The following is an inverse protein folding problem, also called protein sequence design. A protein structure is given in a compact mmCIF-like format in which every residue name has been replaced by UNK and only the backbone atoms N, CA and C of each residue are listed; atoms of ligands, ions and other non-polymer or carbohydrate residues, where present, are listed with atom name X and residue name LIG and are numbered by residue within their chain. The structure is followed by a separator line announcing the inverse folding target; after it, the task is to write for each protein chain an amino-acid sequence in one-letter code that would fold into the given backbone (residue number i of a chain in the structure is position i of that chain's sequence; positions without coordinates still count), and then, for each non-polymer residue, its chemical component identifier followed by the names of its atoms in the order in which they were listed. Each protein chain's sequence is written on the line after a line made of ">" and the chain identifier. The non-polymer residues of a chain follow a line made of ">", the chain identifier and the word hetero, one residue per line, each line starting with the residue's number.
data_IF_703976479316
#
_entry.id   IF_703976479316
#
_cell.length_a   1.000
_cell.length_b   1.000
_cell.length_c   1.000
_cell.angle_alpha   90.00
_cell.angle_beta   90.00
_cell.angle_gamma   90.00
#
_symmetry.space_group_name_H-M   'P 1'
#
loop_
_entity.id
_entity.type
_entity.pdbx_description
1 polymer ?
#
# COMPACT_ATOMS: atom_id res chain seq x y z
N UNK A 1 -12.20 -13.26 4.41
CA UNK A 1 -10.65 -12.96 4.07
C UNK A 1 -11.35 -12.37 2.03
N UNK A 2 -11.97 -13.60 1.52
CA UNK A 2 -12.27 -14.01 0.54
C UNK A 2 -12.66 -12.95 0.08
N UNK A 3 -13.89 -12.44 0.34
CA UNK A 3 -15.05 -11.37 0.17
C UNK A 3 -14.15 -9.81 0.13
N UNK A 4 -13.43 -10.10 0.92
CA UNK A 4 -13.12 -8.52 0.87
C UNK A 4 -11.55 -8.52 -0.40
N UNK A 5 -11.62 -9.47 -0.59
CA UNK A 5 -10.21 -9.57 -1.90
C UNK A 5 -11.19 -9.39 -3.22
N UNK A 6 -12.68 -9.82 -3.24
CA UNK A 6 -13.90 -9.43 -4.06
C UNK A 6 -13.87 -7.98 -3.96
N UNK A 7 -13.98 -6.86 -3.04
CA UNK A 7 -14.08 -5.87 -2.62
C UNK A 7 -12.79 -4.91 -3.52
N UNK A 8 -11.64 -5.43 -3.03
CA UNK A 8 -10.83 -4.51 -3.47
C UNK A 8 -10.27 -5.12 -4.80
N UNK A 9 -10.93 -6.26 -5.42
CA UNK A 9 -10.93 -6.18 -7.03
C UNK A 9 -11.54 -5.35 -7.22
N UNK A 10 -13.13 -4.74 -6.93
CA UNK A 10 -14.02 -4.22 -7.30
C UNK A 10 -12.90 -2.82 -7.40
N UNK A 11 -12.62 -2.28 -6.13
CA UNK A 11 -12.08 -1.30 -6.66
C UNK A 11 -10.69 -0.59 -7.57
N UNK A 12 -10.12 -2.16 -7.30
CA UNK A 12 -8.79 -1.70 -8.45
C UNK A 12 -9.57 -1.99 -10.01
N UNK A 13 -10.72 -2.34 -9.92
CA UNK A 13 -10.92 -1.79 -11.61
C UNK A 13 -11.72 -0.64 -12.12
N UNK A 14 -12.22 -0.43 -10.98
CA UNK A 14 -12.68 1.19 -10.78
C UNK A 14 -11.58 2.02 -11.16
N UNK A 15 -10.93 2.00 -10.50
CA UNK A 15 -9.36 2.89 -10.07
C UNK A 15 -8.73 2.83 -11.26
N UNK A 16 -8.64 2.03 -12.08
CA UNK A 16 -7.96 1.25 -13.28
C UNK A 16 -8.16 1.99 -14.59
N UNK A 17 -9.70 2.25 -14.16
CA UNK A 17 -10.17 2.83 -15.27
C UNK A 17 -10.25 4.05 -15.50
N UNK A 18 -9.75 4.85 -14.69
CA UNK A 18 -9.66 6.36 -14.99
C UNK A 18 -8.32 6.59 -15.74
N UNK A 19 -7.73 5.93 -16.62
CA UNK A 19 -6.16 6.21 -17.26
C UNK A 19 -6.45 6.23 -18.75
N UNK A 20 -6.42 7.11 -19.22
CA UNK A 20 -6.66 7.51 -21.10
C UNK A 20 -5.57 7.58 -21.59
N UNK A 21 -3.81 7.03 -21.15
CA UNK A 21 -3.43 6.66 -22.02
C UNK A 21 -2.53 5.66 -21.58
N UNK A 22 -3.07 4.67 -22.27
CA UNK A 22 -2.51 3.13 -22.20
C UNK A 22 -1.40 2.70 -22.31
N UNK A 23 -0.43 3.25 -23.15
CA UNK A 23 0.51 3.41 -23.02
C UNK A 23 1.52 3.73 -22.13
N UNK A 24 0.90 4.83 -21.93
CA UNK A 24 1.94 5.42 -20.45
C UNK A 24 2.14 4.47 -19.48
N UNK A 25 0.75 3.61 -19.18
CA UNK A 25 -0.02 2.65 -18.35
C UNK A 25 1.35 1.41 -18.08
N UNK A 26 1.31 0.80 -19.75
CA UNK A 26 2.11 -0.05 -19.76
C UNK A 26 3.54 0.22 -19.23
N UNK A 27 4.13 1.19 -20.03
CA UNK A 27 5.58 1.77 -20.14
C UNK A 27 5.94 1.58 -18.56
N UNK A 28 5.03 2.07 -17.93
CA UNK A 28 5.09 2.67 -16.28
C UNK A 28 4.79 1.36 -15.75
N UNK A 29 3.97 0.53 -15.81
CA UNK A 29 4.14 -0.84 -14.65
C UNK A 29 5.29 -1.86 -15.35
N UNK A 30 5.40 -2.01 -16.78
CA UNK A 30 6.95 -2.55 -16.85
C UNK A 30 7.95 -2.05 -16.71
N UNK A 31 8.76 -1.02 -17.09
CA UNK A 31 9.77 -0.22 -16.36
C UNK A 31 9.99 -0.46 -15.00
N UNK A 32 8.81 0.30 -14.29
CA UNK A 32 8.50 0.47 -12.83
C UNK A 32 8.62 -1.35 -11.87
N UNK A 33 7.68 -2.23 -12.56
CA UNK A 33 8.24 -3.39 -11.68
C UNK A 33 9.50 -4.07 -12.17
N UNK A 34 10.26 -3.91 -13.29
CA UNK A 34 11.24 -4.60 -13.46
C UNK A 34 12.33 -3.58 -12.57
N UNK A 35 12.47 -2.24 -12.59
CA UNK A 35 13.45 -1.76 -11.35
C UNK A 35 12.73 -1.77 -9.97
N UNK A 36 11.73 -2.33 -9.46
CA UNK A 36 11.23 -2.90 -8.34
C UNK A 36 11.64 -3.95 -7.95
N UNK A 37 11.79 -4.86 -9.20
CA UNK A 37 12.18 -6.80 -8.79
C UNK A 37 13.90 -6.44 -8.88
N UNK A 38 14.16 -5.54 -9.37
CA UNK A 38 16.38 -5.46 -8.82
C UNK A 38 15.79 -4.88 -7.75
N UNK A 39 15.33 -4.23 -7.60
CA UNK A 39 15.37 -3.60 -5.98
C UNK A 39 15.32 -4.65 -4.40
N UNK A 40 14.20 -5.54 -5.24
CA UNK A 40 13.50 -6.69 -4.17
C UNK A 40 13.31 -6.10 -3.00
N UNK A 41 12.03 -4.89 -3.42
CA UNK A 41 11.32 -4.06 -2.88
C UNK A 41 10.40 -5.15 -1.23
N UNK A 42 9.80 -5.76 -1.74
CA UNK A 42 9.18 -7.05 -1.11
C UNK A 42 9.65 -7.80 0.01
N UNK A 43 10.99 -8.21 -0.21
CA UNK A 43 11.98 -8.56 0.17
C UNK A 43 12.38 -7.58 1.48
N UNK A 44 12.83 -6.42 1.20
CA UNK A 44 13.23 -5.50 2.08
C UNK A 44 12.69 -5.19 3.10
N UNK A 45 11.04 -4.97 2.38
CA UNK A 45 9.78 -4.71 3.78
C UNK A 45 9.78 -5.54 4.62
N UNK A 46 9.73 -6.68 4.31
CA UNK A 46 9.75 -8.66 4.95
C UNK A 46 10.90 -8.51 6.16
N UNK A 47 11.93 -7.92 5.24
CA UNK A 47 13.53 -8.18 6.32
C UNK A 47 13.67 -7.44 7.54
N UNK A 48 12.77 -5.74 6.59
CA UNK A 48 12.90 -4.96 7.99
C UNK A 48 11.93 -4.95 9.04
N UNK A 49 10.41 -5.67 8.36
CA UNK A 49 9.84 -5.81 9.36
C UNK A 49 10.20 -6.95 10.77
N UNK A 50 11.13 -8.00 10.37
CA UNK A 50 11.37 -9.26 10.94
C UNK A 50 12.64 -9.01 11.63
N UNK A 51 13.24 -7.57 11.46
CA UNK A 51 14.29 -6.73 12.35
C UNK A 51 13.72 -6.19 13.18
N UNK A 52 12.72 -5.09 12.64
CA UNK A 52 12.14 -4.25 13.93
C UNK A 52 10.88 -5.19 14.97
N UNK A 53 10.97 -6.43 14.45
CA UNK A 53 9.94 -7.46 15.39
C UNK A 53 10.88 -7.91 16.68
N UNK A 54 12.53 -8.63 16.07
CA UNK A 54 12.71 -9.08 16.66
C UNK A 54 13.67 -8.13 17.57
N UNK A 55 14.07 -7.53 17.10
CA UNK A 55 14.77 -5.83 18.23
C UNK A 55 13.90 -5.43 19.01
N UNK A 56 12.51 -5.08 19.05
CA UNK A 56 11.99 -4.37 19.82
C UNK A 56 11.05 -5.41 20.69
N UNK A 57 10.80 -6.67 20.33
CA UNK A 57 10.12 -8.10 21.02
C UNK A 57 11.29 -8.68 22.08
N UNK A 58 12.86 -8.49 21.76
CA UNK A 58 13.59 -9.31 23.14
C UNK A 58 14.11 -8.32 24.04
N UNK A 59 13.71 -7.20 23.75
CA UNK A 59 14.12 -6.18 25.12
C UNK A 59 13.24 -5.60 26.15
N UNK A 60 11.71 -6.24 26.40
CA UNK A 60 10.80 -5.60 27.09
C UNK A 60 10.27 -6.70 28.33
N UNK A 61 10.40 -6.59 29.49
CA UNK A 61 9.41 -6.98 30.62
C UNK A 61 7.93 -7.23 30.29
N UNK A 62 7.69 -6.26 29.80
CA UNK A 62 5.95 -6.28 29.09
C UNK A 62 5.76 -7.17 27.96
N UNK A 63 6.47 -8.36 27.84
CA UNK A 63 6.33 -9.16 26.68
C UNK A 63 5.02 -8.84 25.61
N UNK A 64 4.04 -9.07 26.06
CA UNK A 64 2.74 -8.72 25.34
C UNK A 64 2.27 -8.01 24.60
N UNK A 65 2.87 -6.76 25.62
CA UNK A 65 1.97 -5.48 25.24
C UNK A 65 2.79 -5.07 24.18
N UNK A 66 4.10 -5.15 24.09
CA UNK A 66 5.70 -4.55 22.96
C UNK A 66 5.21 -6.06 21.48
N UNK A 67 4.89 -7.04 21.99
CA UNK A 67 4.66 -8.54 21.34
C UNK A 67 3.65 -7.78 20.64
N UNK A 68 2.61 -7.42 20.98
CA UNK A 68 1.08 -6.83 19.96
C UNK A 68 1.18 -5.97 19.64
N UNK A 69 2.05 -5.11 19.50
CA UNK A 69 1.65 -3.63 19.37
C UNK A 69 2.76 -3.94 18.46
N UNK A 70 4.12 -4.18 18.11
CA UNK A 70 5.01 -3.99 17.02
C UNK A 70 4.63 -5.02 16.14
N UNK A 71 4.13 -6.93 16.21
CA UNK A 71 3.88 -7.81 15.28
C UNK A 71 2.67 -7.15 14.60
N UNK A 72 1.92 -6.39 15.01
CA UNK A 72 0.54 -5.66 14.20
C UNK A 72 0.85 -4.61 13.50
N UNK A 73 1.69 -3.34 14.11
CA UNK A 73 2.47 -2.29 13.44
C UNK A 73 2.84 -2.36 12.39
N UNK A 74 3.88 -3.64 12.26
CA UNK A 74 4.58 -4.39 11.27
C UNK A 74 3.35 -4.76 9.99
N UNK A 75 2.41 -5.89 10.48
CA UNK A 75 1.14 -6.30 10.05
C UNK A 75 0.93 -5.31 9.05
N UNK A 76 0.56 -4.36 9.65
CA UNK A 76 -0.46 -3.25 8.96
C UNK A 76 0.04 -2.27 8.08
N UNK A 77 1.66 -1.68 8.37
CA UNK A 77 2.21 -0.58 7.82
C UNK A 77 3.24 -1.62 6.43
N UNK A 78 3.46 -2.95 6.68
CA UNK A 78 4.26 -3.38 5.46
C UNK A 78 3.32 -3.45 4.22
N UNK A 79 1.93 -3.73 4.21
CA UNK A 79 1.75 -4.16 2.85
C UNK A 79 1.57 -2.96 2.30
N UNK A 80 2.08 -3.56 0.68
CA UNK A 80 1.79 -2.43 -0.56
C UNK A 80 1.02 -1.63 -0.84
N UNK A 81 -0.65 -2.11 -0.35
CA UNK A 81 -1.39 -1.55 0.06
C UNK A 81 -1.75 -0.10 0.69
N UNK A 82 -1.16 -0.11 1.66
CA UNK A 82 -0.93 1.18 2.66
C UNK A 82 0.18 2.21 1.61
N UNK A 83 0.90 1.74 1.07
CA UNK A 83 1.37 2.94 0.12
C UNK A 83 0.50 3.12 -0.72
N UNK A 84 0.46 2.24 -1.81
CA UNK A 84 -0.91 2.33 -2.86
C UNK A 84 -1.90 3.52 -2.89
N UNK A 85 -2.79 3.32 -1.75
CA UNK A 85 -4.06 3.49 -1.01
C UNK A 85 -3.77 4.72 -0.54
N UNK A 86 -2.76 4.95 -0.16
CA UNK A 86 -2.74 6.18 0.37
C UNK A 86 -2.22 7.46 -0.69
N UNK A 87 -1.27 7.26 -1.01
CA UNK A 87 -0.84 7.72 -2.63
C UNK A 87 -2.61 8.25 -3.24
N UNK A 88 -2.88 7.14 -3.89
CA UNK A 88 -4.40 7.36 -4.64
C UNK A 88 -5.21 8.80 -3.65
N UNK A 89 -5.35 8.23 -2.18
CA UNK A 89 -6.28 9.53 -1.42
C UNK A 89 -5.58 10.05 -1.37
N UNK A 90 -4.30 10.68 -1.24
CA UNK A 90 -3.73 12.59 -1.89
C UNK A 90 -3.81 13.13 -2.53
N UNK A 91 -3.54 12.08 -3.66
CA UNK A 91 -3.53 12.46 -5.38
C UNK A 91 -5.07 12.93 -5.83
N UNK A 92 -5.76 11.75 -5.30
CA UNK A 92 -7.40 11.92 -5.86
C UNK A 92 -8.45 12.66 -5.33
N UNK A 93 -7.99 12.87 -3.86
CA UNK A 93 -9.49 13.24 -3.04
C UNK A 93 -10.21 11.59 -2.82
N UNK A 94 -10.23 10.46 -3.38
CA UNK A 94 -10.97 9.16 -3.45
C UNK A 94 -10.12 8.40 -2.76
N UNK A 95 -10.36 8.03 -1.43
CA UNK A 95 -10.22 7.44 -0.15
C UNK A 95 -10.49 5.77 -0.02
N UNK A 96 -11.30 5.79 -0.67
CA UNK A 96 -11.96 4.23 -1.05
C UNK A 96 -11.24 3.04 -0.86
N UNK A 97 -9.57 2.95 -1.50
CA UNK A 97 -9.28 2.00 -1.24
C UNK A 97 -8.72 2.36 0.35
N UNK A 98 -8.53 3.05 0.85
CA UNK A 98 -8.04 3.16 2.13
C UNK A 98 -9.05 2.58 2.90
N UNK A 99 -10.09 2.96 2.92
CA UNK A 99 -11.44 2.90 3.74
C UNK A 99 -11.49 1.45 3.50
N UNK A 100 -11.45 0.79 1.82
CA UNK A 100 -11.50 -0.70 2.15
C UNK A 100 -10.28 -1.46 3.32
N UNK A 101 -9.51 -0.74 2.98
CA UNK A 101 -8.23 -1.18 3.78
C UNK A 101 -8.67 -1.38 5.77
N UNK A 102 -8.78 -0.11 5.65
CA UNK A 102 -8.99 0.33 7.26
C UNK A 102 -9.92 -0.61 8.27
N UNK A 103 -10.93 -1.43 6.96
CA UNK A 103 -12.05 -2.17 7.36
C UNK A 103 -11.48 -3.50 7.54
N UNK A 104 -11.10 -4.31 6.63
CA UNK A 104 -10.12 -5.27 6.94
C UNK A 104 -8.82 -5.07 8.23
N UNK A 105 -8.34 -3.88 8.06
CA UNK A 105 -7.42 -3.82 9.50
C UNK A 105 -8.11 -4.13 10.34
N UNK A 106 -9.26 -2.95 10.76
CA UNK A 106 -9.90 -3.10 12.16
C UNK A 106 -10.43 -4.50 12.47
N UNK A 107 -11.05 -5.44 11.42
CA UNK A 107 -11.61 -6.76 11.68
C UNK A 107 -10.24 -7.91 12.13
N UNK A 108 -8.84 -7.79 11.46
CA UNK A 108 -7.82 -8.49 11.87
C UNK A 108 -7.52 -7.71 13.14
N UNK A 109 -7.57 -6.35 13.33
CA UNK A 109 -7.08 -6.30 15.05
C UNK A 109 -7.81 -6.37 15.63
N UNK A 110 -9.35 -6.77 15.67
CA UNK A 110 -9.87 -7.60 16.63
C UNK A 110 -9.53 -8.73 17.11
N UNK A 111 -9.22 -9.49 15.58
CA UNK A 111 -8.70 -10.74 16.01
C UNK A 111 -7.65 -10.91 17.03
N UNK A 112 -6.19 -9.98 16.40
CA UNK A 112 -5.21 -10.40 16.89
C UNK A 112 -5.14 -9.34 18.35
N UNK A 113 -6.29 -8.44 18.88
CA UNK A 113 -6.55 -8.38 19.93
C UNK A 113 -6.52 -9.59 21.25
N UNK A 114 -7.31 -10.62 20.75
CA UNK A 114 -8.09 -11.37 21.45
C UNK A 114 -6.27 -12.42 21.71
N UNK A 115 -5.54 -12.44 20.67
CA UNK A 115 -4.41 -13.27 20.71
C UNK A 115 -2.93 -12.68 21.69
N UNK A 116 -2.69 -11.27 21.26
CA UNK A 116 -1.41 -10.45 21.39
C UNK A 116 -1.99 -9.27 22.70
N UNK A 117 -3.10 -9.28 23.17
CA UNK A 117 -3.91 -8.32 23.99
C UNK A 117 -4.21 -7.16 23.21
N UNK A 118 -3.74 -5.80 24.43
CA UNK A 118 -4.45 -4.59 24.59
C UNK A 118 -3.06 -3.66 23.05
N UNK A 119 -1.53 -4.16 23.46
CA UNK A 119 -1.12 -3.32 22.39
C UNK A 119 -1.12 -3.20 21.61
N UNK A 120 -2.10 -3.99 20.41
CA UNK A 120 -2.63 -3.70 19.23
C UNK A 120 -3.13 -2.89 18.81
N UNK A 121 -4.32 -2.04 20.06
CA UNK A 121 -4.61 -0.50 19.80
C UNK A 121 -3.50 0.30 19.28
N UNK A 122 -2.45 0.16 19.87
CA UNK A 122 -1.57 1.17 19.87
C UNK A 122 -1.04 1.11 18.73
N UNK A 123 -1.22 -0.15 17.78
CA UNK A 123 -0.40 -0.20 16.25
C UNK A 123 -1.36 0.92 15.23
N UNK A 124 -2.75 1.54 15.27
CA UNK A 124 -3.11 2.84 14.69
C UNK A 124 -2.37 3.54 14.80
N UNK A 125 -1.17 3.92 15.85
CA UNK A 125 -0.60 5.70 15.85
C UNK A 125 0.10 5.00 14.51
N UNK A 126 1.08 3.69 14.50
CA UNK A 126 2.14 3.73 13.37
C UNK A 126 1.55 3.54 12.45
N UNK A 127 0.21 3.22 12.02
CA UNK A 127 -0.41 2.84 10.05
C UNK A 127 -1.13 4.67 10.33
N UNK A 128 -1.25 5.33 11.16
CA UNK A 128 -1.40 7.16 10.85
C UNK A 128 -0.46 7.43 11.03
N UNK A 129 0.45 7.26 11.36
CA UNK A 129 2.08 8.39 10.64
C UNK A 129 2.34 7.52 9.48
N UNK A 130 2.40 6.62 9.25
CA UNK A 130 2.83 6.15 8.45
C UNK A 130 2.24 6.52 6.93
N UNK A 131 0.69 5.79 7.06
CA UNK A 131 0.12 6.08 5.76
C UNK A 131 -0.69 7.77 6.04
N UNK A 132 -0.36 8.72 6.75
CA UNK A 132 -0.72 10.16 7.07
C UNK A 132 0.08 10.77 6.13
N UNK A 133 1.60 10.52 6.37
CA UNK A 133 2.73 10.85 5.75
C UNK A 133 2.87 10.88 4.27
N UNK A 134 2.24 9.95 3.27
CA UNK A 134 2.30 8.99 2.10
C UNK A 134 0.72 10.07 1.78
N UNK A 135 -0.34 10.27 2.61
CA UNK A 135 -1.29 10.85 2.14
C UNK A 135 -1.22 12.51 1.92
N UNK A 136 -0.58 13.38 2.96
CA UNK A 136 -0.06 14.35 2.85
C UNK A 136 0.79 14.93 1.87
N UNK A 137 1.77 14.17 1.98
CA UNK A 137 2.64 14.09 0.53
C UNK A 137 2.40 14.42 -0.90
N UNK A 138 1.13 13.49 -0.78
CA UNK A 138 0.76 13.17 -2.41
C UNK A 138 -0.58 14.64 -2.54
N UNK A 139 -1.03 14.77 -1.58
CA UNK A 139 -1.79 16.01 -1.52
C UNK A 139 -0.61 17.18 -1.71
N UNK A 140 0.34 16.96 -1.28
CA UNK A 140 1.08 18.41 -1.35
C UNK A 140 1.81 18.24 -3.23
N UNK A 141 2.02 16.69 -3.40
CA UNK A 141 2.58 16.61 -5.13
C UNK A 141 0.72 17.12 -5.81
N UNK A 142 -0.02 16.40 -5.84
CA UNK A 142 -1.45 16.58 -6.64
C UNK A 142 -1.41 18.23 -7.09
N UNK A 143 -1.07 19.30 -6.68
CA UNK A 143 -1.51 20.97 -6.89
C UNK A 143 -0.13 21.00 -8.09
N UNK A 144 0.71 20.04 -8.31
CA UNK A 144 2.13 20.58 -9.07
C UNK A 144 1.83 19.57 -10.27
N UNK A 145 1.09 18.43 -9.95
CA UNK A 145 1.17 17.19 -11.19
C UNK A 145 -0.70 17.78 -11.93
N UNK A 146 -0.70 17.51 -13.24
CA UNK A 146 -1.66 17.76 -14.27
C UNK A 146 -2.68 16.73 -13.96
N UNK A 147 -4.19 16.66 -14.49
CA UNK A 147 -4.92 15.66 -14.03
C UNK A 147 -4.53 14.46 -15.36
N UNK A 148 -4.06 14.61 -15.94
CA UNK A 148 -3.62 13.30 -17.22
C UNK A 148 -2.95 12.70 -16.01
N UNK A 149 -1.92 13.67 -15.48
CA UNK A 149 -0.57 12.76 -15.24
C UNK A 149 -1.21 11.44 -13.28
N UNK A 150 -2.35 12.74 -13.19
CA UNK A 150 -2.98 11.76 -11.36
C UNK A 150 -3.72 10.60 -12.21
N UNK A 151 -4.40 10.76 -13.59
CA UNK A 151 -5.15 9.93 -13.79
C UNK A 151 -4.23 8.64 -14.46
N UNK A 152 -3.13 9.00 -14.93
CA UNK A 152 -2.00 7.80 -15.25
C UNK A 152 -1.83 7.26 -14.26
N UNK A 153 -1.20 7.82 -12.67
CA UNK A 153 -0.97 7.05 -11.43
C UNK A 153 -2.01 6.65 -10.61
N UNK A 154 -2.91 6.95 -11.61
CA UNK A 154 -4.45 6.09 -10.49
C UNK A 154 -4.26 5.15 -11.20
N UNK A 155 -4.91 5.15 -12.60
CA UNK A 155 -5.22 3.73 -13.79
C UNK A 155 -3.63 3.11 -13.21
N UNK A 156 -2.27 3.39 -12.90
CA UNK A 156 -0.88 2.44 -12.49
C UNK A 156 -1.83 1.77 -11.12
N UNK A 157 -1.78 2.67 -9.94
CA UNK A 157 -2.13 1.79 -9.28
C UNK A 157 -3.26 1.44 -8.62
N UNK A 158 -4.33 1.63 -9.42
CA UNK A 158 -5.48 0.50 -9.45
C UNK A 158 -5.07 -0.97 -10.44
N UNK A 159 -3.86 -0.65 -11.07
CA UNK A 159 -3.66 -1.99 -11.63
C UNK A 159 -2.89 -3.02 -10.67
N UNK A 160 -2.42 -2.57 -10.03
CA UNK A 160 -1.40 -2.59 -8.47
C UNK A 160 -2.95 -3.51 -7.61
N UNK A 161 -3.64 -2.71 -7.34
CA UNK A 161 -4.71 -2.87 -6.75
C UNK A 161 -5.68 -4.20 -7.11
N UNK A 162 -5.45 -4.60 -8.11
CA UNK A 162 -6.05 -5.60 -8.90
C UNK A 162 -5.44 -6.63 -8.20
N UNK A 163 -3.78 -6.69 -8.21
CA UNK A 163 -2.88 -7.72 -7.95
C UNK A 163 -3.04 -8.13 -6.70
N UNK A 164 -3.10 -7.14 -5.63
CA UNK A 164 -3.63 -7.33 -4.39
C UNK A 164 -4.87 -8.00 -3.99
N UNK A 165 -5.79 -7.76 -4.43
CA UNK A 165 -7.07 -8.42 -4.75
C UNK A 165 -7.03 -9.97 -5.25
N UNK A 166 -6.11 -10.37 -6.41
CA UNK A 166 -6.17 -11.93 -6.63
C UNK A 166 -5.25 -12.41 -5.60
N UNK A 167 -3.96 -11.84 -5.09
CA UNK A 167 -3.42 -12.25 -3.83
C UNK A 167 -4.48 -13.03 -2.66
N UNK A 168 -4.90 -11.85 -2.39
CA UNK A 168 -6.35 -11.89 -1.37
C UNK A 168 -7.33 -13.64 -1.60
N UNK A 169 -7.60 -13.70 -3.19
CA UNK A 169 -8.38 -14.58 -3.36
C UNK A 169 -7.56 -15.72 -3.45
N UNK A 170 -6.49 -15.80 -4.43
CA UNK A 170 -5.83 -17.38 -5.00
C UNK A 170 -4.95 -17.76 -3.75
N UNK A 171 -4.35 -16.68 -2.83
CA UNK A 171 -3.27 -17.44 -2.03
C UNK A 171 -1.97 -16.86 -3.52
N UNK A 172 -2.19 -16.38 -4.36
CA UNK A 172 -0.68 -15.84 -5.28
C UNK A 172 -0.04 -15.32 -4.38
N UNK A 173 0.84 -15.49 -5.03
CA UNK A 173 2.50 -14.63 -4.41
C UNK A 173 3.08 -14.06 -5.21
N UNK A 174 1.82 -13.21 -6.15
CA UNK A 174 2.44 -11.61 -6.65
C UNK A 174 2.83 -10.76 -5.36
N UNK A 175 4.53 -10.52 -6.37
CA UNK A 175 5.15 -8.94 -5.48
C UNK A 175 4.79 -8.05 -5.71
N UNK A 176 3.43 -8.15 -5.27
CA UNK A 176 2.69 -6.43 -5.56
C UNK A 176 3.36 -4.99 -4.98
N UNK A 177 4.63 -5.72 -3.95
CA UNK A 177 5.81 -4.42 -3.30
C UNK A 177 6.25 -4.29 -4.35
N UNK A 178 6.66 -5.01 -5.15
CA UNK A 178 7.59 -4.91 -6.46
C UNK A 178 7.11 -3.64 -7.11
N UNK A 179 5.78 -4.00 -7.37
CA UNK A 179 5.33 -3.04 -8.42
C UNK A 179 5.09 -1.65 -8.24
N UNK A 180 4.97 -1.06 -6.87
CA UNK A 180 4.77 0.06 -6.32
C UNK A 180 5.41 1.64 -7.21
N UNK A 181 6.67 0.98 -6.99
CA UNK A 181 7.60 1.82 -8.30
C UNK A 181 7.14 2.12 -9.45
N UNK A 182 6.19 1.50 -10.32
CA UNK A 182 5.20 1.84 -11.21
C UNK A 182 4.77 3.63 -11.26
N UNK A 183 4.21 3.34 -9.79
CA UNK A 183 3.51 4.58 -9.63
C UNK A 183 4.80 6.20 -10.31
N UNK A 184 5.74 5.90 -9.83
CA UNK A 184 6.68 7.40 -9.71
C UNK A 184 6.70 7.28 -11.13
N UNK A 185 6.75 6.36 -12.31
CA UNK A 185 7.20 6.65 -13.59
C UNK A 185 6.25 7.58 -14.42
N UNK A 186 5.00 7.76 -14.01
CA UNK A 186 4.12 8.69 -14.81
C UNK A 186 4.41 10.13 -14.55
N UNK A 187 5.09 10.03 -12.79
CA UNK A 187 5.10 11.55 -12.54
C UNK A 187 6.67 12.23 -13.27
N UNK A 188 7.33 11.07 -13.83
CA UNK A 188 8.37 11.80 -13.72
C UNK A 188 8.30 11.92 -15.40
N UNK A 189 7.66 10.97 -16.36
CA UNK A 189 7.25 11.40 -17.16
C UNK A 189 6.23 12.90 -17.54
N UNK A 190 5.68 13.19 -16.57
CA UNK A 190 4.51 14.22 -16.21
C UNK A 190 5.94 15.45 -16.23
N UNK A 191 7.08 15.45 -15.13
CA UNK A 191 8.04 16.16 -15.05
C UNK A 191 8.78 16.86 -16.50
N UNK A 192 9.24 15.89 -17.50
CA UNK A 192 9.77 16.25 -18.55
C UNK A 192 8.62 16.77 -20.16
N UNK A 193 7.53 17.04 -19.02
CA UNK A 193 6.44 17.00 -20.43
C UNK A 193 6.18 16.27 -21.34
N UNK A 194 6.55 14.75 -20.88
CA UNK A 194 6.20 13.46 -22.26
C UNK A 194 4.72 13.35 -22.50
N UNK A 195 3.87 14.23 -21.40
CA UNK A 195 2.57 14.12 -21.28
C UNK A 195 1.39 14.98 -21.81
#
# INVERSE_FOLDING_TARGET
>A
MKAMGLVVLYIGIETSLSGKNISVIVISLAIGTIIGEILDIDNSINKFGKFLENKIAANNENSKFSEGFVTTSILFCAGAMGIVGSLQAGLNGSGDTLLAKTLIDGIVACIFTTSLGYGVIFSSLSVILYQGIFVLLAGALSNILGENIIDSISAVGGIIILGMGINLLTNSNIKVANMVLAIFIPIIFGVFKIL
#
